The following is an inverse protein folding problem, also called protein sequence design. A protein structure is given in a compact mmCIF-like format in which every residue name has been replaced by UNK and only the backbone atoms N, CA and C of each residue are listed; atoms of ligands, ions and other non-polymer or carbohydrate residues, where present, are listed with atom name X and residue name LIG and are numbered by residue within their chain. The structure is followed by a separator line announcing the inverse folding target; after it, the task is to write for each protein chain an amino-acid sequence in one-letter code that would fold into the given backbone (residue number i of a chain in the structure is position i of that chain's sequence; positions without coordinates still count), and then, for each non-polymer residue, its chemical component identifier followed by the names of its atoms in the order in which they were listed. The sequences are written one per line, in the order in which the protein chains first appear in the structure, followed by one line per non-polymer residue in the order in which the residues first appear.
data_IF_938778987677
#
_entry.id   IF_938778987677
#
_cell.length_a   1.000
_cell.length_b   1.000
_cell.length_c   1.000
_cell.angle_alpha   90.00
_cell.angle_beta   90.00
_cell.angle_gamma   90.00
#
_symmetry.space_group_name_H-M   'P 1'
#
loop_
_entity.id
_entity.type
_entity.pdbx_description
1 polymer ?
#
# COMPACT_ATOMS: atom_id res chain seq x y z
N UNK A 1 -10.59 -4.42 0.69
CA UNK A 1 -9.45 -4.34 0.93
C UNK A 1 -8.34 -4.53 -0.47
N UNK A 2 -8.57 -5.41 -0.52
CA UNK A 2 -7.77 -6.61 -1.65
C UNK A 2 -8.09 -5.76 -3.27
N UNK A 3 -9.05 -4.84 -3.18
CA UNK A 3 -9.08 -4.20 -4.37
C UNK A 3 -8.39 -2.63 -4.80
N UNK A 4 -8.00 -1.93 -3.40
CA UNK A 4 -7.22 -0.95 -3.44
C UNK A 4 -6.06 -1.06 -4.48
N UNK A 5 -4.53 -2.13 -4.33
CA UNK A 5 -3.85 -2.24 -5.09
C UNK A 5 -3.75 -2.49 -6.38
N UNK A 6 -5.10 -2.29 -7.19
CA UNK A 6 -5.44 -3.00 -8.73
C UNK A 6 -5.16 -0.96 -8.79
N UNK A 7 -5.73 -0.49 -8.13
CA UNK A 7 -5.99 0.90 -8.77
C UNK A 7 -4.40 1.70 -7.89
N UNK A 8 -3.76 1.47 -7.02
CA UNK A 8 -2.64 2.12 -6.50
C UNK A 8 -1.47 1.72 -7.41
N UNK A 9 -1.31 0.25 -7.97
CA UNK A 9 -0.10 0.10 -8.81
C UNK A 9 -0.38 -1.02 -9.40
N UNK A 10 -1.26 -1.82 -9.73
CA UNK A 10 -1.38 -2.69 -10.14
C UNK A 10 -0.69 -4.09 -9.92
N UNK A 11 -0.65 -3.92 -8.33
CA UNK A 11 0.34 -5.01 -8.28
C UNK A 11 1.47 -5.17 -7.72
N UNK A 12 2.09 -3.96 -8.69
CA UNK A 12 3.17 -3.89 -8.70
C UNK A 12 4.39 -4.11 -7.93
N UNK A 13 4.88 -4.94 -6.92
CA UNK A 13 5.87 -4.95 -6.18
C UNK A 13 6.60 -3.66 -6.13
N UNK A 14 7.43 -3.63 -7.01
CA UNK A 14 8.70 -2.11 -6.61
C UNK A 14 7.89 -1.18 -7.35
N UNK A 15 6.62 -0.96 -7.23
CA UNK A 15 6.18 0.69 -7.76
C UNK A 15 6.69 1.95 -7.13
N UNK A 16 7.22 2.92 -7.92
CA UNK A 16 7.64 3.99 -6.51
C UNK A 16 7.16 5.16 -7.76
N UNK A 17 6.28 5.81 -7.42
CA UNK A 17 5.86 7.26 -7.91
C UNK A 17 6.86 8.58 -8.08
N UNK A 18 6.94 9.28 -8.73
CA UNK A 18 7.87 10.49 -8.71
C UNK A 18 7.02 11.16 -7.38
N UNK A 19 6.40 11.18 -6.72
CA UNK A 19 6.03 11.70 -5.31
C UNK A 19 6.60 10.92 -4.12
N UNK A 20 6.94 9.91 -4.56
CA UNK A 20 7.78 9.00 -3.52
C UNK A 20 7.10 8.11 -2.58
N UNK A 21 5.73 7.85 -3.38
CA UNK A 21 5.09 6.70 -3.24
C UNK A 21 5.33 5.49 -2.85
N UNK A 22 5.70 4.49 -2.57
CA UNK A 22 6.33 2.72 -2.35
C UNK A 22 5.55 1.99 -2.23
N UNK A 23 5.81 0.83 -2.85
CA UNK A 23 5.25 -0.44 -2.86
C UNK A 23 3.59 -0.31 -3.28
N UNK A 24 2.74 -2.01 -3.48
CA UNK A 24 1.77 -1.91 -3.82
C UNK A 24 0.64 -0.77 -3.26
N UNK A 25 0.56 -0.31 -2.41
CA UNK A 25 -0.46 -0.10 -1.49
C UNK A 25 0.31 2.14 -1.38
N UNK A 26 1.35 1.84 -2.49
CA UNK A 26 1.47 3.50 -3.03
C UNK A 26 1.84 4.17 -1.58
N UNK A 27 2.22 4.06 -0.44
CA UNK A 27 2.37 5.05 0.62
C UNK A 27 3.11 6.09 0.49
N UNK A 28 2.49 7.26 0.57
CA UNK A 28 3.69 8.49 0.71
C UNK A 28 4.74 7.83 2.00
N UNK A 29 6.03 8.42 1.91
CA UNK A 29 6.75 8.22 2.94
C UNK A 29 6.28 8.99 4.92
N UNK A 30 5.73 10.02 4.61
CA UNK A 30 4.73 10.66 5.89
C UNK A 30 3.99 10.07 6.25
N UNK A 31 2.57 8.96 5.41
CA UNK A 31 1.74 8.15 5.64
C UNK A 31 2.33 6.97 5.89
N UNK A 32 3.40 6.38 5.32
CA UNK A 32 3.86 5.33 5.86
C UNK A 32 4.18 5.40 7.35
N UNK A 33 5.14 6.06 8.12
CA UNK A 33 5.99 6.62 9.03
C UNK A 33 4.57 6.52 10.18
N UNK A 34 3.99 6.35 9.89
CA UNK A 34 2.71 6.52 10.76
C UNK A 34 2.00 4.84 11.43
N UNK A 35 2.30 4.06 10.06
CA UNK A 35 1.90 2.87 10.90
C UNK A 35 3.36 1.65 10.44
N UNK A 36 4.27 2.13 9.70
CA UNK A 36 5.48 0.90 9.22
C UNK A 36 7.14 1.91 9.61
N UNK A 37 7.61 1.13 9.61
CA UNK A 37 9.16 1.53 9.62
C UNK A 37 9.57 1.91 8.29
N UNK A 38 10.03 3.21 7.85
CA UNK A 38 10.15 3.99 6.62
C UNK A 38 11.87 4.32 6.93
N UNK A 39 13.11 3.55 6.84
CA UNK A 39 14.08 4.45 6.90
C UNK A 39 15.07 4.17 5.77
N UNK A 40 16.42 4.47 5.77
CA UNK A 40 17.54 4.87 5.01
C UNK A 40 17.51 2.94 4.49
N UNK A 41 17.56 1.72 5.79
CA UNK A 41 18.03 0.92 5.54
C UNK A 41 16.86 -0.35 5.03
N UNK A 42 15.71 0.23 5.69
CA UNK A 42 14.27 -0.09 5.37
C UNK A 42 13.34 0.68 5.39
N UNK A 43 12.90 -0.10 3.97
CA UNK A 43 11.46 0.79 4.06
C UNK A 43 10.38 -0.60 3.96
N UNK A 44 10.05 -0.78 4.42
CA UNK A 44 8.27 -1.52 4.84
C UNK A 44 7.35 -1.59 3.89
N UNK A 45 7.24 -0.40 3.62
CA UNK A 45 6.56 -0.09 2.44
C UNK A 45 5.69 -0.81 1.05
N UNK A 46 7.27 -0.98 0.67
CA UNK A 46 7.82 -2.35 0.22
C UNK A 46 7.51 -4.02 0.16
N UNK A 47 7.33 -4.10 1.07
CA UNK A 47 7.17 -5.25 1.94
C UNK A 47 5.61 -5.40 1.80
N UNK A 48 4.71 -6.18 0.79
CA UNK A 48 3.81 -6.20 0.43
C UNK A 48 2.33 -6.94 2.03
N UNK A 49 2.99 -7.51 3.04
CA UNK A 49 2.18 -8.15 3.83
C UNK A 49 2.25 -6.95 5.20
N UNK A 50 3.27 -6.24 5.33
CA UNK A 50 3.41 -5.17 5.88
C UNK A 50 2.48 -4.25 5.73
N UNK A 51 2.76 -3.45 4.85
CA UNK A 51 1.81 -2.66 4.27
C UNK A 51 1.08 -3.15 3.87
N UNK A 52 -0.08 -4.27 3.57
CA UNK A 52 -1.34 -4.47 3.62
C UNK A 52 -1.82 -4.29 4.93
N UNK A 53 -1.29 -4.49 6.06
CA UNK A 53 -1.49 -4.21 7.69
C UNK A 53 -1.57 -2.50 8.04
N UNK A 54 -0.85 -2.11 7.37
CA UNK A 54 -1.17 -0.26 7.48
C UNK A 54 -1.82 0.06 6.49
N UNK A 55 -2.13 -0.53 5.40
CA UNK A 55 -3.32 -0.19 4.72
C UNK A 55 -4.77 -0.31 5.68
N UNK A 56 -4.82 -2.13 6.43
CA UNK A 56 -6.20 -1.61 6.83
C UNK A 56 -6.09 -1.12 8.14
N UNK A 57 -5.41 -0.43 8.74
CA UNK A 57 -5.34 0.26 10.20
C UNK A 57 -6.00 1.44 9.59
N UNK A 58 -5.13 2.65 8.38
CA UNK A 58 -5.40 3.19 7.26
C UNK A 58 -6.31 3.70 7.19
N UNK A 59 -7.33 2.84 6.61
CA UNK A 59 -8.76 2.81 6.25
C UNK A 59 -9.17 2.95 7.31
N UNK A 60 -9.13 1.89 7.93
CA UNK A 60 -9.98 1.40 9.80
C UNK A 60 -9.85 3.08 10.42
N UNK A 61 -8.87 3.76 10.35
CA UNK A 61 -8.70 5.17 11.02
C UNK A 61 -10.00 6.17 10.56
N UNK A 62 -9.65 5.92 8.75
CA UNK A 62 -10.44 6.80 8.28
C UNK A 62 -12.65 7.05 7.89
N UNK A 63 -12.47 5.36 8.33
CA UNK A 63 -13.86 5.33 8.03
C UNK A 63 -14.02 5.60 9.84
N UNK A 64 -13.66 5.60 10.72
CA UNK A 64 -13.82 5.73 11.85
C UNK A 64 -14.17 7.43 12.28
N UNK A 65 -13.46 8.36 11.66
CA UNK A 65 -13.39 9.60 11.57
C UNK A 65 -14.27 10.18 10.48
N UNK A 66 -14.96 8.97 9.61
CA UNK A 66 -15.53 9.97 8.65
C UNK A 66 -16.89 9.18 8.37
N UNK A 67 -17.04 7.88 9.18
CA UNK A 67 -18.47 7.14 9.29
C UNK A 67 -18.97 7.47 7.69
N UNK A 68 -18.22 6.75 6.74
CA UNK A 68 -18.78 6.47 5.49
C UNK A 68 -17.80 6.07 4.66
N UNK A 69 -17.95 4.65 4.08
CA UNK A 69 -16.73 4.11 3.00
C UNK A 69 -16.50 4.60 1.84
N UNK A 70 -17.56 5.21 1.01
CA UNK A 70 -17.34 6.11 0.32
C UNK A 70 -16.18 6.68 0.33
N UNK A 71 -15.88 7.73 1.66
CA UNK A 71 -15.59 8.56 1.89
C UNK A 71 -13.86 8.16 2.29
N UNK A 72 -14.25 6.95 3.15
CA UNK A 72 -13.10 6.99 4.08
C UNK A 72 -11.79 6.25 2.98
N UNK A 73 -12.31 5.49 1.75
CA UNK A 73 -11.97 4.95 0.57
C UNK A 73 -11.46 6.45 -0.11
N UNK A 74 -12.13 7.32 -0.66
CA UNK A 74 -11.47 8.57 -1.23
C UNK A 74 -10.58 9.28 -0.50
N UNK A 75 -10.36 9.01 0.88
CA UNK A 75 -9.75 9.74 1.93
C UNK A 75 -8.26 9.06 1.64
N UNK A 76 -8.51 7.96 1.46
CA UNK A 76 -6.93 7.30 1.16
C UNK A 76 -5.97 7.66 0.27
N UNK A 77 -6.28 8.54 -0.80
CA UNK A 77 -5.77 8.98 -2.12
C UNK A 77 -5.78 11.01 -1.29
N UNK A 78 -6.84 11.37 -1.19
CA UNK A 78 -6.93 13.12 -0.86
C UNK A 78 -6.30 13.22 0.41
N UNK A 79 -6.80 12.26 1.28
CA UNK A 79 -6.46 12.46 2.77
C UNK A 79 -7.43 12.56 3.68
N UNK A 80 -7.57 12.17 4.90
CA UNK A 80 -8.49 12.23 5.34
C UNK A 80 -9.12 13.79 6.02
N UNK A 81 -8.14 14.76 6.25
CA UNK A 81 -8.59 16.29 6.22
C UNK A 81 -9.33 17.13 5.13
N UNK A 82 -8.60 16.33 4.17
CA UNK A 82 -9.67 17.12 2.70
C UNK A 82 -11.24 16.16 3.06
N UNK A 83 -11.12 15.15 2.85
CA UNK A 83 -12.96 14.84 2.90
C UNK A 83 -13.42 15.06 4.19
N UNK A 84 -13.37 15.28 5.30
CA UNK A 84 -13.83 15.93 6.80
C UNK A 84 -14.42 17.20 5.92
N UNK A 85 -13.52 18.12 5.45
CA UNK A 85 -13.91 19.34 5.21
C UNK A 85 -15.14 19.20 3.85
N UNK A 86 -14.79 18.09 2.51
CA UNK A 86 -15.70 18.03 1.65
C UNK A 86 -16.89 17.56 2.49
N UNK A 87 -16.63 17.01 3.24
CA UNK A 87 -18.39 16.25 3.94
C UNK A 87 -18.64 17.36 4.70
N UNK A 88 -18.33 18.15 5.52
CA UNK A 88 -18.66 19.39 6.38
C UNK A 88 -19.87 20.13 5.24
N UNK A 89 -18.92 20.43 3.76
CA UNK A 89 -19.46 21.48 3.09
C UNK A 89 -20.99 21.05 2.07
N UNK A 90 -20.79 19.69 1.74
CA UNK A 90 -21.58 18.95 0.94
C UNK A 90 -22.12 17.54 1.54
N UNK A 91 -22.04 17.11 2.94
CA UNK A 91 -22.82 15.99 2.96
C UNK A 91 -21.86 14.74 2.86
N UNK A 92 -22.74 13.70 3.12
CA UNK A 92 -21.88 12.12 3.08
C UNK A 92 -22.24 11.78 1.49
N UNK A 93 -22.87 12.64 0.73
CA UNK A 93 -22.77 12.07 -0.43
C UNK A 93 -21.70 11.83 -1.40
N UNK A 94 -21.21 10.90 -1.95
CA UNK A 94 -19.63 10.69 -2.53
C UNK A 94 -20.00 11.44 -3.98
N UNK A 95 -21.06 11.32 -4.90
CA UNK A 95 -21.32 11.77 -6.07
C UNK A 95 -21.38 13.49 -6.07
N UNK A 96 -22.53 13.98 -4.96
CA UNK A 96 -22.29 15.24 -4.65
C UNK A 96 -21.04 15.92 -4.47
N UNK A 97 -20.41 15.35 -3.62
CA UNK A 97 -19.03 16.19 -3.22
C UNK A 97 -18.02 16.01 -4.58
N UNK A 98 -17.77 14.79 -4.99
CA UNK A 98 -16.88 15.12 -6.68
C UNK A 98 -17.51 16.00 -7.67
N UNK A 99 -19.05 16.30 -7.38
CA UNK A 99 -19.68 16.96 -8.21
C UNK A 99 -19.19 19.01 -7.75
N UNK A 100 -19.62 19.09 -6.68
CA UNK A 100 -19.21 20.32 -6.18
C UNK A 100 -18.11 20.75 -5.38
N UNK A 101 -17.27 19.55 -5.10
CA UNK A 101 -15.99 20.27 -4.05
C UNK A 101 -15.49 20.42 -4.72
N UNK A 102 -14.45 21.71 -4.33
CA UNK A 102 -13.51 22.57 -4.81
C UNK A 102 -12.72 22.26 -4.00
N UNK A 103 -11.54 21.83 -4.25
CA UNK A 103 -10.05 22.40 -3.42
C UNK A 103 -8.91 22.28 -4.59
N UNK A 104 -7.40 22.68 -4.50
CA UNK A 104 -6.02 22.73 -4.66
C UNK A 104 -5.95 21.10 -4.66
N UNK A 105 -6.28 20.75 -4.22
CA UNK A 105 -5.95 19.04 -4.41
C UNK A 105 -6.79 18.11 -4.47
N UNK A 106 -7.77 18.13 -4.56
CA UNK A 106 -9.19 17.55 -4.96
C UNK A 106 -9.00 17.51 -6.77
N UNK A 107 -8.21 17.36 -7.28
CA UNK A 107 -8.06 16.77 -8.61
C UNK A 107 -8.57 15.87 -9.26
N UNK A 108 -8.43 15.85 -10.36
CA UNK A 108 -8.62 14.60 -11.01
C UNK A 108 -8.49 13.12 -10.69
N UNK A 109 -7.53 12.41 -9.90
CA UNK A 109 -6.96 11.71 -9.32
C UNK A 109 -8.36 10.96 -7.89
N UNK A 110 -8.18 12.24 -6.88
CA UNK A 110 -9.06 11.99 -6.23
C UNK A 110 -10.86 11.87 -6.33
N UNK A 111 -11.01 12.99 -7.58
CA UNK A 111 -12.30 12.54 -8.15
C UNK A 111 -12.78 11.61 -8.58
N UNK A 112 -11.95 10.55 -9.44
CA UNK A 112 -12.28 9.26 -9.97
C UNK A 112 -11.99 8.31 -8.81
N UNK A 113 -11.04 8.63 -7.80
CA UNK A 113 -10.52 7.14 -7.00
C UNK A 113 -12.14 5.99 -6.08
N UNK A 114 -12.39 6.48 -6.22
CA UNK A 114 -13.75 5.74 -5.60
C UNK A 114 -14.29 4.89 -6.96
N UNK A 115 -14.52 6.01 -7.71
CA UNK A 115 -15.21 5.01 -9.14
C UNK A 115 -14.53 4.46 -9.93
N UNK A 116 -12.92 4.30 -10.07
CA UNK A 116 -12.04 3.72 -10.24
C UNK A 116 -11.75 2.06 -9.04
N UNK A 117 -11.90 2.59 -7.65
CA UNK A 117 -12.35 1.42 -7.20
C UNK A 117 -13.83 0.38 -6.78
N UNK A 118 -14.40 1.07 -7.74
CA UNK A 118 -15.89 0.47 -7.40
C UNK A 118 -15.41 -0.13 -8.97
N UNK A 119 -15.16 0.26 -9.90
CA UNK A 119 -14.93 -0.48 -11.45
C UNK A 119 -13.75 -1.83 -11.06
N UNK A 120 -12.73 -1.64 -10.05
CA UNK A 120 -11.99 -2.76 -9.98
C UNK A 120 -12.47 -3.66 -9.45
N UNK A 121 -13.48 -3.26 -8.40
CA UNK A 121 -14.18 -4.39 -7.88
C UNK A 121 -15.34 -5.16 -8.42
N UNK A 122 -15.70 -4.55 -9.21
CA UNK A 122 -16.71 -5.19 -9.90
C UNK A 122 -15.79 -6.18 -11.62
N UNK A 123 -14.38 -5.68 -11.51
CA UNK A 123 -13.83 -6.47 -12.32
C UNK A 123 -13.48 -7.64 -11.74
N UNK A 124 -12.77 -7.87 -10.68
CA UNK A 124 -12.81 -8.53 -9.39
C UNK A 124 -13.45 -9.86 -8.96
N UNK A 125 -14.71 -8.94 -8.71
CA UNK A 125 -16.09 -9.70 -8.55
C UNK A 125 -16.64 -10.94 -9.86
N UNK A 126 -16.37 -10.20 -10.61
CA UNK A 126 -16.88 -10.83 -11.90
C UNK A 126 -15.55 -11.21 -13.06
N UNK A 127 -14.31 -12.02 -12.47
CA UNK A 127 -12.86 -12.05 -12.65
C UNK A 127 -13.11 -13.32 -13.84
N UNK A 128 -14.05 -14.52 -13.73
CA UNK A 128 -14.41 -15.44 -14.22
C UNK A 128 -14.90 -15.07 -15.63
N UNK A 129 -16.04 -13.93 -16.15
CA UNK A 129 -16.34 -13.10 -17.38
C UNK A 129 -15.09 -12.50 -18.10
N UNK A 130 -14.28 -11.57 -17.15
CA UNK A 130 -12.98 -10.88 -18.04
C UNK A 130 -11.82 -11.77 -18.21
N UNK A 131 -11.74 -12.47 -17.93
CA UNK A 131 -10.77 -13.43 -17.43
C UNK A 131 -11.08 -14.61 -17.26
N UNK A 132 -11.29 -15.60 -18.39
CA UNK A 132 -12.25 -17.00 -18.47
C UNK A 132 -10.51 -18.14 -18.01
N UNK A 133 -9.68 -17.88 -18.78
CA UNK A 133 -8.32 -18.51 -18.68
C UNK A 133 -7.42 -17.99 -17.58
N UNK A 134 -8.00 -16.97 -16.21
CA UNK A 134 -6.63 -17.07 -15.50
C UNK A 134 -6.72 -17.99 -14.30
N UNK A 135 -5.49 -18.54 -14.62
CA UNK A 135 -4.38 -19.54 -13.82
C UNK A 135 -4.41 -18.57 -12.44
N UNK A 136 -4.57 -19.25 -11.33
CA UNK A 136 -4.46 -17.93 -10.16
C UNK A 136 -3.04 -19.18 -9.29
N UNK A 137 -2.24 -18.61 -9.36
CA UNK A 137 -0.87 -19.28 -8.91
C UNK A 137 -1.36 -19.97 -7.15
N UNK A 138 -0.61 -20.81 -6.64
CA UNK A 138 -0.57 -20.68 -5.37
C UNK A 138 0.09 -19.92 -4.26
N UNK A 139 -0.71 -19.28 -3.41
CA UNK A 139 0.55 -18.01 -2.26
C UNK A 139 1.69 -19.11 -1.91
N UNK A 140 2.69 -18.12 -2.00
CA UNK A 140 3.96 -18.71 -1.48
C UNK A 140 3.95 -18.55 -0.10
N UNK A 141 4.53 -19.94 0.39
CA UNK A 141 4.62 -20.01 1.64
C UNK A 141 5.53 -19.17 2.25
N UNK A 142 5.87 -18.38 3.35
CA UNK A 142 6.68 -17.33 3.75
C UNK A 142 6.94 -17.96 5.47
N UNK A 143 8.33 -17.77 5.88
CA UNK A 143 8.29 -18.04 7.04
C UNK A 143 9.14 -16.73 7.54
N UNK A 144 8.49 -16.35 8.73
CA UNK A 144 9.10 -15.13 9.42
C UNK A 144 10.04 -15.59 10.22
N UNK A 145 11.47 -15.04 10.21
CA UNK A 145 12.37 -15.20 11.34
C UNK A 145 12.77 -14.51 11.88
N UNK A 146 12.76 -13.91 13.33
CA UNK A 146 13.41 -13.21 14.32
C UNK A 146 14.76 -13.25 14.34
N UNK A 147 15.68 -12.37 13.66
CA UNK A 147 17.42 -12.28 14.45
C UNK A 147 17.43 -11.93 15.98
N UNK A 148 17.78 -12.38 16.69
CA UNK A 148 18.56 -12.21 17.84
C UNK A 148 19.56 -10.77 17.76
N UNK A 149 20.60 -10.31 16.41
CA UNK A 149 21.66 -10.06 16.00
C UNK A 149 21.71 -9.52 14.62
N UNK A 150 22.43 -8.56 14.49
CA UNK A 150 22.38 -8.21 13.07
C UNK A 150 23.43 -9.21 12.39
N UNK A 151 23.06 -9.93 11.25
CA UNK A 151 24.05 -11.20 10.49
C UNK A 151 24.49 -9.91 8.92
N UNK A 152 25.60 -10.57 8.96
CA UNK A 152 26.28 -10.23 8.06
C UNK A 152 24.99 -11.13 6.32
N UNK A 153 24.86 -10.51 5.37
CA UNK A 153 23.81 -10.89 4.44
C UNK A 153 24.47 -12.22 3.57
N UNK A 154 26.04 -12.38 4.17
CA UNK A 154 26.70 -13.74 3.35
C UNK A 154 26.35 -14.98 4.07
N UNK A 155 26.25 -14.45 6.12
CA UNK A 155 26.19 -16.02 6.86
C UNK A 155 24.80 -16.24 6.63
N UNK A 156 23.55 -15.30 6.13
CA UNK A 156 22.31 -15.38 6.03
C UNK A 156 22.21 -16.24 4.56
N UNK A 157 23.23 -15.90 3.34
CA UNK A 157 22.95 -16.99 1.79
C UNK A 157 23.57 -18.21 2.48
N UNK A 158 24.59 -18.58 3.34
CA UNK A 158 25.10 -19.29 3.39
C UNK A 158 24.04 -20.15 4.41
N UNK A 159 23.60 -19.86 4.95
CA UNK A 159 22.59 -20.80 6.00
C UNK A 159 21.22 -21.33 5.41
N UNK A 160 20.78 -20.28 4.49
CA UNK A 160 19.58 -20.88 4.03
C UNK A 160 19.91 -21.17 2.39
N UNK A 161 21.25 -21.38 1.77
CA UNK A 161 21.27 -21.72 0.74
C UNK A 161 20.25 -20.93 -0.24
N UNK A 162 20.92 -19.57 -0.17
CA UNK A 162 19.84 -18.49 -1.16
C UNK A 162 21.11 -18.15 -1.16
N UNK A 163 20.68 -17.45 -2.49
CA UNK A 163 21.04 -16.26 -3.39
C UNK A 163 21.10 -14.38 -2.63
N UNK A 164 22.23 -13.67 -2.80
CA UNK A 164 21.73 -12.45 -2.52
C UNK A 164 20.09 -11.90 -3.27
N UNK A 165 20.23 -12.31 -4.49
CA UNK A 165 18.65 -12.11 -5.18
C UNK A 165 17.58 -12.40 -4.87
N UNK A 166 17.61 -13.96 -4.78
CA UNK A 166 16.26 -14.38 -3.59
C UNK A 166 16.53 -14.05 -2.54
N UNK A 167 17.36 -13.72 -1.40
CA UNK A 167 16.92 -12.61 -0.36
C UNK A 167 16.21 -11.66 -0.21
N UNK A 168 16.81 -10.71 -1.03
CA UNK A 168 15.99 -9.20 -1.45
C UNK A 168 14.61 -9.62 -1.75
N UNK A 169 14.58 -10.84 -3.23
CA UNK A 169 13.28 -11.06 -3.35
C UNK A 169 12.25 -11.40 -2.12
N UNK A 170 12.49 -12.26 -1.37
CA UNK A 170 11.93 -12.89 0.24
C UNK A 170 11.71 -11.42 0.78
N UNK A 171 12.56 -10.46 0.55
CA UNK A 171 12.63 -9.38 1.64
C UNK A 171 12.13 -8.05 1.00
N UNK A 172 11.36 -7.84 0.38
CA UNK A 172 11.59 -6.33 -0.83
C UNK A 172 11.85 -4.76 0.73
N UNK A 173 11.11 -5.19 1.74
CA UNK A 173 11.70 -3.79 2.52
C UNK A 173 13.12 -3.59 2.52
N UNK A 174 14.15 -4.96 2.79
CA UNK A 174 15.30 -4.30 2.29
C UNK A 174 16.08 -3.29 1.65
N UNK A 175 16.41 -1.97 1.84
CA UNK A 175 16.92 -1.15 0.79
C UNK A 175 18.59 -1.69 0.06
N UNK A 176 19.21 -2.07 1.15
CA UNK A 176 20.49 -2.21 0.78
C UNK A 176 21.16 -3.41 1.64
N UNK A 177 22.37 -3.93 0.89
CA UNK A 177 22.92 -4.81 1.99
C UNK A 177 23.02 -4.47 3.24
N UNK A 178 22.52 -5.11 4.29
CA UNK A 178 22.53 -4.27 5.58
C UNK A 178 24.22 -4.54 6.19
N UNK A 179 24.51 -2.82 6.17
CA UNK A 179 25.84 -2.32 7.03
C UNK A 179 25.66 -3.47 7.62
N UNK A 180 27.09 -3.73 7.78
CA UNK A 180 28.10 -4.76 8.98
C UNK A 180 27.62 -3.68 9.95
N UNK A 181 27.02 -4.40 11.17
CA UNK A 181 27.29 -3.33 12.20
C UNK A 181 28.80 -3.07 12.55
N UNK A 182 28.17 -1.39 12.36
CA UNK A 182 30.12 -0.85 13.41
C UNK A 182 29.86 -1.00 14.88
N UNK A 183 30.24 -2.27 15.49
CA UNK A 183 30.45 -2.29 17.02
C UNK A 183 31.30 -1.12 17.20
N UNK A 184 30.89 -0.10 18.03
CA UNK A 184 31.16 0.82 19.06
C UNK A 184 31.00 0.46 20.52
#
# INVERSE_FOLDING_TARGET
LSVLPHVESSFQLGAYSSAGAAGIWQFTRSTGRLFMRVGYDVDERRDPILATHAAAKLLKKNFERINSWPLAITAYNHGLQGMKSAKKRHGSDISKIVRKYKSRTFGFASRNFYAEFLAALHVVKNKNKYFPNLNIQRPHRRVSIRLPNYIHINTAMNYFGMTREEIAESNPSLRRPVPVSYTH
#
